data_IF_173979533488
#
_entry.id   IF_173979533488
#
_cell.length_a   1.000
_cell.length_b   1.000
_cell.length_c   1.000
_cell.angle_alpha   90.00
_cell.angle_beta   90.00
_cell.angle_gamma   90.00
#
_symmetry.space_group_name_H-M   'P 1'
#
loop_
_entity.id
_entity.type
_entity.pdbx_description
1 polymer ?
#
# COMPACT_ATOMS: atom_id res chain seq x y z
N UNK A 1 -1.92 -12.29 -16.22
CA UNK A 1 -1.59 -11.56 -17.34
C UNK A 1 -0.64 -10.49 -17.25
N UNK A 2 0.38 -9.82 -18.46
CA UNK A 2 1.40 -9.03 -18.38
C UNK A 2 0.79 -7.65 -17.17
N UNK A 3 -0.24 -7.20 -17.63
CA UNK A 3 -0.40 -6.04 -16.67
C UNK A 3 -1.07 -6.69 -14.95
N UNK A 4 -1.17 -8.06 -14.75
CA UNK A 4 -1.12 -8.37 -13.18
C UNK A 4 0.09 -8.43 -12.67
N UNK A 5 1.11 -8.95 -13.82
CA UNK A 5 2.65 -8.82 -13.05
C UNK A 5 3.36 -7.38 -12.93
N UNK A 6 3.06 -6.74 -13.66
CA UNK A 6 3.49 -4.95 -13.86
C UNK A 6 2.57 -4.51 -12.30
N UNK A 7 1.59 -4.63 -12.02
CA UNK A 7 0.99 -4.42 -10.54
C UNK A 7 1.51 -4.74 -9.72
N UNK A 8 1.83 -6.24 -9.94
CA UNK A 8 2.54 -6.81 -8.45
C UNK A 8 4.11 -6.52 -8.38
N UNK A 9 5.11 -6.36 -9.48
CA UNK A 9 5.97 -5.73 -9.56
C UNK A 9 5.74 -4.06 -9.15
N UNK A 10 5.41 -3.45 -9.35
CA UNK A 10 4.90 -1.80 -8.98
C UNK A 10 4.48 -2.46 -7.59
N UNK A 11 4.00 -3.22 -7.10
CA UNK A 11 3.62 -2.91 -5.69
C UNK A 11 5.03 -3.20 -4.87
N UNK A 12 5.33 -4.39 -4.76
CA UNK A 12 6.57 -5.23 -4.46
C UNK A 12 7.63 -3.97 -4.39
N UNK A 13 8.18 -3.85 -5.58
CA UNK A 13 9.11 -2.58 -5.52
C UNK A 13 8.93 -1.00 -4.56
N UNK A 14 7.42 -0.72 -4.22
CA UNK A 14 7.14 0.44 -3.44
C UNK A 14 7.64 0.11 -2.17
N UNK A 15 6.77 -1.39 -2.15
CA UNK A 15 7.42 -2.12 -0.39
C UNK A 15 8.68 -2.17 0.20
N UNK A 16 9.63 -2.70 -0.67
CA UNK A 16 11.18 -2.77 -0.43
C UNK A 16 11.70 -1.83 -0.50
N UNK A 17 11.37 -0.30 -1.55
CA UNK A 17 11.59 1.00 -1.39
C UNK A 17 11.62 1.33 -0.05
N UNK A 18 10.64 1.41 0.47
CA UNK A 18 10.37 2.08 1.99
C UNK A 18 10.07 1.47 2.85
N UNK A 19 11.25 -0.02 2.93
CA UNK A 19 11.69 -0.82 4.04
C UNK A 19 12.40 -1.95 3.52
N UNK A 20 14.02 -2.09 4.11
CA UNK A 20 14.57 -2.99 3.32
C UNK A 20 14.20 -4.09 3.43
N UNK A 21 13.79 -4.32 4.90
CA UNK A 21 13.16 -5.15 6.06
C UNK A 21 11.61 -5.97 5.17
N UNK A 22 11.10 -5.00 4.20
CA UNK A 22 10.01 -4.98 4.16
C UNK A 22 9.72 -6.65 3.60
N UNK A 23 8.42 -7.38 3.76
CA UNK A 23 7.89 -8.68 3.69
C UNK A 23 6.73 -8.74 2.46
N UNK A 24 6.37 -9.29 1.79
CA UNK A 24 5.02 -9.42 1.09
C UNK A 24 4.44 -10.63 1.63
N UNK A 25 3.13 -10.65 1.67
CA UNK A 25 2.16 -12.13 2.10
C UNK A 25 1.60 -12.06 1.10
N UNK A 26 1.63 -13.09 0.53
CA UNK A 26 0.83 -13.73 -1.15
C UNK A 26 -0.59 -14.53 -0.05
N UNK A 27 -1.36 -14.20 -0.19
CA UNK A 27 -2.82 -14.84 0.22
C UNK A 27 -4.12 -15.21 -1.07
N UNK A 28 -3.79 -16.59 -1.21
CA UNK A 28 -4.75 -16.85 -2.17
C UNK A 28 -6.50 -16.36 -1.58
N UNK A 29 -7.32 -15.89 -2.66
CA UNK A 29 -8.61 -14.91 -1.61
C UNK A 29 -9.80 -16.10 -2.41
N UNK A 30 -10.80 -15.85 -1.88
CA UNK A 30 -12.23 -16.70 -2.60
C UNK A 30 -12.60 -16.32 -3.77
N UNK A 31 -12.63 -15.16 -4.30
CA UNK A 31 -12.44 -14.86 -5.63
C UNK A 31 -11.52 -15.27 -6.66
N UNK A 32 -10.72 -15.95 -6.46
CA UNK A 32 -9.92 -16.62 -7.26
C UNK A 32 -8.47 -15.86 -7.95
N UNK A 33 -8.56 -14.78 -6.87
CA UNK A 33 -7.25 -13.69 -7.30
C UNK A 33 -6.31 -13.78 -6.08
N UNK A 34 -5.13 -13.38 -6.06
CA UNK A 34 -3.76 -13.42 -5.50
C UNK A 34 -4.18 -12.24 -4.66
N UNK A 35 -4.27 -11.46 -3.48
CA UNK A 35 -3.90 -10.67 -2.78
C UNK A 35 -2.43 -10.14 -1.79
N UNK A 36 -2.11 -9.11 -2.50
CA UNK A 36 -0.44 -9.15 -1.77
C UNK A 36 -0.59 -8.55 -0.88
N UNK A 37 0.04 -8.31 0.23
CA UNK A 37 0.18 -7.48 1.28
C UNK A 37 0.70 -7.23 2.17
N UNK A 38 1.70 -5.84 2.40
CA UNK A 38 2.73 -5.51 3.04
C UNK A 38 2.25 -4.29 3.99
N UNK A 39 3.35 -4.13 5.38
CA UNK A 39 3.17 -2.63 6.59
C UNK A 39 4.11 -1.98 5.73
N UNK A 40 3.45 -1.09 5.81
CA UNK A 40 4.03 0.46 5.08
C UNK A 40 4.78 1.17 6.78
N UNK A 41 5.38 1.68 6.21
CA UNK A 41 6.60 2.86 7.00
C UNK A 41 5.47 3.82 7.81
N UNK A 42 4.04 3.68 7.92
CA UNK A 42 3.59 4.68 8.53
C UNK A 42 2.17 3.97 9.64
N UNK A 43 2.42 2.57 9.23
CA UNK A 43 1.68 1.66 10.21
C UNK A 43 0.41 1.28 9.53
N UNK A 44 -0.02 1.55 8.28
CA UNK A 44 -1.01 1.14 7.54
C UNK A 44 -0.33 0.11 6.69
N UNK A 45 -1.18 -0.98 6.80
CA UNK A 45 -1.77 -2.32 5.55
C UNK A 45 -1.82 -1.95 4.07
N UNK A 46 -0.56 -2.04 3.73
CA UNK A 46 -1.55 -1.63 1.74
C UNK A 46 -1.76 -3.24 1.26
N UNK A 47 -2.53 -2.86 0.37
CA UNK A 47 -3.12 -4.74 -0.53
C UNK A 47 -3.00 -4.17 -1.68
N UNK A 48 -2.57 -4.99 -2.91
CA UNK A 48 -2.76 -5.14 -4.22
C UNK A 48 -3.67 -6.60 -4.39
N UNK A 49 -4.61 -6.37 -5.46
CA UNK A 49 -5.20 -7.67 -5.41
C UNK A 49 -5.02 -7.95 -7.31
N UNK A 50 -4.53 -8.74 -7.72
CA UNK A 50 -3.72 -9.45 -8.93
C UNK A 50 -4.82 -10.50 -9.73
N UNK A 51 -4.86 -11.15 -10.85
CA UNK A 51 -5.25 -12.58 -11.05
C UNK A 51 -4.16 -13.49 -10.98
N UNK A 52 -4.24 -14.08 -10.44
CA UNK A 52 -2.92 -14.90 -9.90
C UNK A 52 -3.12 -16.33 -8.98
N UNK A 53 -2.52 -17.15 -8.40
CA UNK A 53 -2.41 -17.97 -7.54
C UNK A 53 -0.79 -17.77 -7.28
N UNK A 54 -0.78 -19.05 -5.66
CA UNK A 54 0.55 -19.36 -4.67
C UNK A 54 0.18 -20.12 -4.38
N UNK A 55 1.24 -21.14 -3.92
CA UNK A 55 1.15 -22.46 -4.15
C UNK A 55 2.14 -22.43 -3.06
N UNK A 56 2.17 -22.67 -1.58
CA UNK A 56 1.07 -22.70 -0.61
C UNK A 56 0.05 -21.67 -1.00
N UNK A 57 -1.44 -21.59 -0.29
CA UNK A 57 -2.18 -20.42 -0.94
C UNK A 57 -1.60 -19.70 -0.29
N UNK A 58 -0.97 -19.31 1.02
CA UNK A 58 -0.93 -18.10 2.19
C UNK A 58 0.57 -18.41 2.27
N UNK A 59 1.69 -17.42 1.90
CA UNK A 59 3.02 -17.27 2.24
C UNK A 59 3.66 -15.88 2.38
N UNK A 60 4.70 -15.71 3.46
CA UNK A 60 5.29 -14.41 3.36
C UNK A 60 6.85 -14.33 3.01
N UNK A 61 7.48 -13.96 2.01
CA UNK A 61 8.53 -14.05 1.51
C UNK A 61 8.93 -11.73 1.47
N UNK A 62 10.30 -12.17 1.32
CA UNK A 62 10.93 -10.86 1.49
C UNK A 62 10.35 -9.94 -0.08
N UNK A 63 10.47 -8.61 0.34
CA UNK A 63 10.05 -8.24 -1.09
C UNK A 63 11.12 -7.82 -2.03
N UNK A 64 12.33 -7.74 -1.49
CA UNK A 64 13.54 -7.52 -2.91
C UNK A 64 13.50 -8.30 -3.31
N UNK A 65 13.41 -9.85 -2.52
CA UNK A 65 13.60 -11.14 -3.72
C UNK A 65 12.68 -11.53 -4.36
N UNK A 66 11.52 -10.99 -3.65
CA UNK A 66 10.58 -10.91 -5.21
C UNK A 66 9.96 -10.23 -6.02
N UNK A 67 10.54 -8.60 -5.43
CA UNK A 67 10.76 -7.89 -6.37
C UNK A 67 11.84 -8.61 -7.65
N UNK A 68 12.99 -8.73 -7.34
CA UNK A 68 13.80 -9.90 -8.49
C UNK A 68 13.35 -10.18 -9.28
N UNK A 69 13.11 -11.58 -9.03
CA UNK A 69 11.87 -12.68 -9.74
C UNK A 69 11.02 -11.96 -10.49
N UNK A 70 10.25 -11.14 -10.67
CA UNK A 70 9.14 -10.34 -10.82
C UNK A 70 9.83 -9.88 -11.96
N UNK A 71 10.86 -9.14 -11.98
CA UNK A 71 11.12 -8.44 -12.84
C UNK A 71 11.88 -8.91 -14.11
N UNK A 72 12.75 -10.54 -13.99
CA UNK A 72 12.82 -11.37 -15.40
C UNK A 72 11.82 -12.14 -15.88
N UNK A 73 11.14 -12.00 -14.64
CA UNK A 73 9.93 -13.26 -15.48
C UNK A 73 9.27 -12.98 -16.77
N UNK A 74 8.75 -14.14 -17.00
CA UNK A 74 7.24 -13.91 -18.33
C UNK A 74 6.10 -14.05 -17.50
N UNK A 75 5.28 -12.87 -18.74
CA UNK A 75 4.18 -12.96 -18.12
C UNK A 75 3.91 -14.38 -18.21
N UNK A 76 2.76 -15.26 -17.47
CA UNK A 76 2.30 -16.45 -17.12
C UNK A 76 3.00 -17.18 -16.45
N UNK A 77 4.44 -17.12 -16.55
CA UNK A 77 5.28 -17.72 -15.58
C UNK A 77 5.15 -18.13 -14.27
N UNK A 78 5.27 -19.36 -13.94
CA UNK A 78 5.99 -19.70 -12.09
C UNK A 78 7.02 -18.60 -12.03
N UNK A 79 6.44 -18.41 -10.95
CA UNK A 79 8.23 -17.47 -10.02
C UNK A 79 8.08 -18.22 -8.71
N UNK A 80 9.56 -18.08 -8.10
CA UNK A 80 9.82 -18.89 -6.93
C UNK A 80 10.15 -17.93 -6.22
N UNK A 81 9.32 -17.12 -5.68
CA UNK A 81 9.69 -15.82 -4.41
C UNK A 81 10.75 -16.36 -3.10
N UNK A 82 11.55 -17.48 -3.07
CA UNK A 82 12.23 -17.77 -2.46
C UNK A 82 12.08 -18.19 -0.97
N UNK A 83 13.00 -18.18 -0.37
CA UNK A 83 12.91 -17.80 1.42
C UNK A 83 11.50 -17.76 1.75
N UNK A 84 10.83 -18.60 2.52
CA UNK A 84 9.55 -18.02 2.82
C UNK A 84 9.65 -18.29 4.35
N UNK A 85 9.01 -17.29 5.12
CA UNK A 85 8.94 -17.08 6.96
C UNK A 85 7.89 -16.45 7.39
N UNK A 86 6.79 -17.42 7.99
CA UNK A 86 5.22 -16.59 8.09
C UNK A 86 6.01 -16.26 9.51
N UNK A 87 6.60 -15.96 10.46
CA UNK A 87 6.70 -15.43 11.57
C UNK A 87 7.13 -14.26 11.52
N UNK A 88 7.87 -13.58 10.12
CA UNK A 88 8.09 -12.29 10.10
C UNK A 88 6.87 -11.62 9.86
N UNK A 89 5.21 -12.00 9.62
CA UNK A 89 3.89 -11.32 9.85
C UNK A 89 4.13 -11.24 10.95
N UNK A 90 3.55 -9.75 11.09
CA UNK A 90 2.81 -9.26 12.60
C UNK A 90 1.36 -9.17 12.16
N UNK A 91 0.60 -9.25 13.11
CA UNK A 91 -0.86 -9.13 13.17
C UNK A 91 -1.50 -10.25 11.88
N UNK A 92 -3.42 -9.87 12.19
CA UNK A 92 -4.03 -10.42 11.27
C UNK A 92 -4.54 -9.64 10.42
N UNK A 93 -4.90 -10.55 8.91
CA UNK A 93 -5.25 -9.81 7.92
C UNK A 93 -6.68 -9.47 7.76
N UNK A 94 -7.80 -7.95 7.34
CA UNK A 94 -8.50 -8.09 7.62
C UNK A 94 -9.79 -8.73 7.13
N UNK A 95 -10.88 -9.25 6.80
CA UNK A 95 -11.22 -9.56 6.45
C UNK A 95 -11.20 -9.65 4.52
N UNK A 96 -11.79 -10.63 3.80
CA UNK A 96 -11.63 -10.89 2.46
C UNK A 96 -12.51 -10.14 1.87
N UNK A 97 -13.68 -10.38 2.13
CA UNK A 97 -15.02 -9.57 1.64
C UNK A 97 -15.80 -9.10 2.61
N UNK A 98 -16.67 -8.34 2.13
CA UNK A 98 -17.91 -7.48 2.81
C UNK A 98 -17.50 -5.72 3.17
N UNK A 99 -16.70 -5.22 2.34
CA UNK A 99 -16.46 -4.05 1.69
C UNK A 99 -17.38 -3.47 1.15
N UNK A 100 -17.90 -2.71 1.45
CA UNK A 100 -18.96 -1.76 0.93
C UNK A 100 -18.09 -0.13 0.24
N UNK A 101 -18.91 -0.22 -0.72
CA UNK A 101 -18.24 1.67 -1.48
C UNK A 101 -19.40 2.55 -0.66
N UNK A 102 -17.95 3.47 0.14
CA UNK A 102 -18.36 4.79 0.98
C UNK A 102 -19.05 5.82 0.14
N UNK A 103 -17.68 6.60 -0.60
CA UNK A 103 -17.70 7.84 -1.14
C UNK A 103 -16.52 7.71 -1.90
N UNK A 104 -16.45 8.70 -3.27
CA UNK A 104 -15.08 8.55 -4.09
C UNK A 104 -14.91 10.56 -3.36
N UNK A 105 -13.33 10.11 -3.69
CA UNK A 105 -12.70 11.05 -3.24
C UNK A 105 -11.92 11.72 -4.45
N UNK A 106 -11.79 12.83 -4.55
CA UNK A 106 -10.70 13.46 -5.82
C UNK A 106 -9.35 13.22 -5.43
N UNK A 107 -8.90 12.55 -6.34
CA UNK A 107 -7.05 12.44 -6.15
C UNK A 107 -6.63 14.13 -5.95
N UNK A 108 -7.24 14.79 -6.63
CA UNK A 108 -6.54 16.10 -6.14
C UNK A 108 -6.44 16.14 -4.85
N UNK A 109 -7.73 15.85 -4.34
CA UNK A 109 -7.94 16.50 -2.51
C UNK A 109 -6.71 15.41 -1.75
N UNK A 110 -6.78 14.13 -2.03
CA UNK A 110 -5.73 13.44 -1.47
C UNK A 110 -4.31 13.79 -1.72
N UNK A 111 -4.13 14.45 -2.77
CA UNK A 111 -2.61 14.95 -3.24
C UNK A 111 -2.30 16.11 -2.37
N UNK A 112 -3.07 16.89 -2.37
CA UNK A 112 -3.24 18.40 -1.41
C UNK A 112 -3.10 18.02 0.16
N UNK A 113 -3.91 17.27 0.70
CA UNK A 113 -3.94 16.46 2.00
C UNK A 113 -2.15 16.04 2.22
N UNK A 114 -1.94 15.47 1.44
CA UNK A 114 -0.73 14.91 1.55
C UNK A 114 0.34 15.65 1.59
N UNK A 115 0.66 16.73 0.57
CA UNK A 115 1.65 17.79 0.74
C UNK A 115 1.22 18.79 1.60
N UNK A 116 -0.06 19.24 2.34
CA UNK A 116 -0.29 20.10 3.31
C UNK A 116 0.32 19.26 5.11
N UNK A 117 0.37 17.82 4.73
CA UNK A 117 0.57 16.86 5.68
C UNK A 117 2.30 16.73 5.71
N UNK A 118 2.63 16.60 4.90
CA UNK A 118 4.21 16.79 4.48
C UNK A 118 4.97 18.02 4.80
N UNK A 119 4.56 19.00 4.22
CA UNK A 119 4.89 20.56 4.89
C UNK A 119 4.88 20.69 6.79
N UNK A 120 3.88 20.57 7.04
CA UNK A 120 3.43 20.75 8.53
C UNK A 120 4.65 19.16 9.43
N UNK A 121 5.01 18.35 8.57
CA UNK A 121 5.89 17.62 9.66
C UNK A 121 7.06 17.59 9.62
N UNK A 122 7.20 18.66 8.30
CA UNK A 122 9.05 19.35 8.05
C UNK A 122 9.14 20.18 9.43
N UNK A 123 7.75 21.21 9.07
CA UNK A 123 7.68 22.16 10.55
C UNK A 123 7.94 21.78 12.04
N UNK A 124 6.95 21.11 12.33
CA UNK A 124 7.01 20.43 13.35
C UNK A 124 7.43 19.22 13.77
N UNK A 125 7.87 18.67 12.90
CA UNK A 125 8.77 17.16 12.84
C UNK A 125 10.27 17.55 13.72
N UNK A 126 10.70 16.61 14.69
CA UNK A 126 11.87 16.27 15.17
C UNK A 126 13.11 15.32 14.06
N UNK A 127 14.19 15.29 14.62
CA UNK A 127 15.21 14.62 13.92
C UNK A 127 14.57 13.02 13.71
N UNK A 128 13.56 12.89 14.83
CA UNK A 128 13.29 11.10 14.93
C UNK A 128 11.74 11.29 13.74
N UNK A 129 11.60 12.02 12.75
CA UNK A 129 10.47 12.16 12.17
C UNK A 129 9.18 12.96 12.37
N UNK A 130 8.09 13.18 11.95
CA UNK A 130 6.46 13.19 12.49
C UNK A 130 6.15 12.78 13.87
N UNK A 131 5.81 13.63 14.07
CA UNK A 131 5.17 13.32 15.75
C UNK A 131 3.45 12.27 15.17
N UNK A 132 3.72 11.36 16.33
CA UNK A 132 2.68 10.36 16.46
C UNK A 132 1.85 11.13 16.07
N UNK A 133 1.21 11.95 17.30
CA UNK A 133 -0.12 12.75 16.86
C UNK A 133 -0.11 13.65 15.90
N UNK A 134 0.60 13.81 14.91
CA UNK A 134 0.13 14.43 13.57
C UNK A 134 -0.39 14.07 12.47
N UNK A 135 0.15 12.13 12.41
CA UNK A 135 -0.11 10.77 11.65
C UNK A 135 -1.40 10.51 12.23
N UNK A 136 -1.92 10.79 13.54
CA UNK A 136 -3.03 10.14 13.49
C UNK A 136 -4.02 11.15 13.74
N UNK A 137 -4.06 12.34 12.95
CA UNK A 137 -4.91 13.75 12.72
C UNK A 137 -6.16 12.70 11.90
N UNK A 138 -7.09 13.25 11.60
CA UNK A 138 -8.46 12.72 11.12
C UNK A 138 -8.17 14.15 9.91
N UNK A 139 -8.01 13.50 8.70
CA UNK A 139 -7.74 15.02 7.54
C UNK A 139 -9.04 14.60 6.90
N UNK A 140 -9.78 13.54 6.32
CA UNK A 140 -10.51 13.52 5.55
C UNK A 140 -11.87 12.82 6.10
N UNK A 141 -13.10 12.77 5.65
CA UNK A 141 -14.68 11.92 6.35
C UNK A 141 -15.03 11.64 5.29
N UNK A 142 -15.37 10.23 5.28
CA UNK A 142 -15.98 10.09 3.83
C UNK A 142 -17.08 9.42 4.21
N UNK A 143 -18.39 10.18 3.88
CA UNK A 143 -19.76 9.36 4.46
C UNK A 143 -20.54 9.16 2.93
N UNK A 144 -21.19 7.83 3.27
CA UNK A 144 -22.14 7.07 2.65
C UNK A 144 -23.45 8.22 2.81
N UNK A 145 -24.08 8.82 1.40
CA UNK A 145 -25.42 9.28 1.72
C UNK A 145 -26.74 8.18 1.73
N UNK A 146 -26.35 6.76 2.59
CA UNK A 146 -27.37 5.95 2.82
C UNK A 146 -27.57 5.95 4.45
N UNK A 147 -26.74 6.89 4.61
CA UNK A 147 -27.21 7.40 6.71
C UNK A 147 -26.00 6.13 7.05
N UNK A 148 -25.41 5.65 7.12
CA UNK A 148 -23.99 4.76 7.70
C UNK A 148 -23.21 6.21 8.05
N UNK A 149 -22.58 5.41 9.03
CA UNK A 149 -21.47 6.03 9.84
C UNK A 149 -20.22 6.78 8.96
N UNK A 150 -19.82 7.83 9.14
CA UNK A 150 -18.99 8.62 8.29
C UNK A 150 -17.57 7.64 8.45
N UNK A 151 -16.53 7.45 7.28
CA UNK A 151 -15.21 6.60 7.93
C UNK A 151 -14.11 7.79 7.86
N UNK A 152 -13.42 8.26 8.84
CA UNK A 152 -12.40 8.76 9.23
C UNK A 152 -11.20 8.10 8.79
N UNK A 153 -10.28 8.79 7.66
CA UNK A 153 -9.29 8.88 6.93
C UNK A 153 -7.92 9.28 7.68
N UNK A 154 -7.37 9.05 8.48
CA UNK A 154 -6.03 9.76 8.91
C UNK A 154 -4.93 9.96 8.22
N UNK A 155 -4.04 10.87 8.86
CA UNK A 155 -3.16 11.58 7.63
C UNK A 155 -2.53 10.16 7.37
N UNK A 156 -1.81 9.54 8.58
CA UNK A 156 -0.98 7.86 7.63
C UNK A 156 -1.50 7.19 6.91
N UNK A 157 -2.58 7.62 6.50
CA UNK A 157 -3.42 6.22 5.54
C UNK A 157 -2.98 7.62 4.06
N UNK A 158 -3.49 8.35 4.07
CA UNK A 158 -3.09 9.32 2.97
C UNK A 158 -1.48 9.48 2.54
N UNK A 159 -0.45 9.52 3.44
CA UNK A 159 0.94 9.02 3.18
C UNK A 159 1.08 7.76 2.72
N UNK A 160 0.52 6.81 3.14
CA UNK A 160 0.67 5.32 2.60
C UNK A 160 0.26 5.31 1.63
N UNK A 161 -0.91 5.47 1.07
CA UNK A 161 -1.63 5.76 -0.24
C UNK A 161 -1.16 6.23 -1.44
N UNK A 162 -0.32 7.95 -0.68
CA UNK A 162 0.20 8.38 -2.11
C UNK A 162 1.89 7.30 -2.00
N UNK A 163 2.47 7.09 -1.22
CA UNK A 163 3.30 6.29 -0.94
C UNK A 163 3.58 4.99 -2.03
N UNK A 164 2.57 4.35 -1.83
CA UNK A 164 2.22 3.07 -2.45
C UNK A 164 2.41 3.39 -3.82
N UNK A 165 1.48 4.81 -4.62
CA UNK A 165 0.93 5.08 -6.28
C UNK A 165 -0.16 4.18 -6.39
N UNK A 166 -1.35 4.72 -5.05
CA UNK A 166 -2.55 4.29 -5.36
C UNK A 166 -3.58 5.31 -5.88
N UNK A 167 -2.89 6.57 -5.78
CA UNK A 167 -3.59 8.01 -6.75
C UNK A 167 -3.12 7.67 -8.08
N UNK A 168 -4.45 7.91 -8.55
CA UNK A 168 -4.43 7.87 -10.40
C UNK A 168 -5.17 8.95 -10.40
N UNK A 169 -4.76 9.99 -11.78
CA UNK A 169 -5.58 10.61 -12.55
C UNK A 169 -6.78 9.33 -13.21
N UNK A 170 -7.18 10.41 -13.89
CA UNK A 170 -8.59 9.78 -14.65
C UNK A 170 -8.03 9.02 -15.96
N UNK A 171 -7.02 9.39 -16.14
CA UNK A 171 -6.47 8.32 -17.25
C UNK A 171 -5.35 7.39 -16.73
N UNK A 172 -5.85 7.21 -15.25
CA UNK A 172 -5.40 5.85 -14.87
C UNK A 172 -3.57 6.12 -14.51
N UNK A 173 -3.10 7.31 -14.94
CA UNK A 173 -1.59 7.43 -14.65
C UNK A 173 -1.43 7.48 -13.38
N UNK A 174 -0.06 7.00 -12.69
CA UNK A 174 0.44 7.75 -11.41
C UNK A 174 0.16 9.36 -11.24
N UNK A 175 -0.17 9.96 -9.92
CA UNK A 175 0.03 10.89 -9.84
C UNK A 175 1.48 11.29 -9.29
N UNK A 176 2.26 11.28 -10.08
CA UNK A 176 3.98 11.35 -10.12
C UNK A 176 4.40 12.42 -8.65
N UNK A 177 3.62 13.46 -8.05
CA UNK A 177 4.25 14.48 -7.59
C UNK A 177 4.61 14.46 -5.88
N UNK A 178 4.75 13.32 -5.54
CA UNK A 178 4.97 12.14 -4.37
C UNK A 178 6.50 12.06 -4.12
N UNK A 179 7.78 13.07 -4.68
CA UNK A 179 9.34 12.68 -4.56
C UNK A 179 9.23 13.14 -3.16
N UNK A 180 8.55 13.75 -2.68
CA UNK A 180 8.61 14.79 -1.19
C UNK A 180 8.33 13.61 -0.20
N UNK A 181 7.30 13.17 -0.85
CA UNK A 181 6.18 12.29 0.26
C UNK A 181 7.43 11.10 1.09
N UNK A 182 8.41 10.48 -0.20
CA UNK A 182 8.98 9.27 -0.13
C UNK A 182 9.81 9.55 0.93
N UNK A 183 10.49 10.67 0.83
CA UNK A 183 11.84 11.03 1.94
C UNK A 183 11.12 11.15 3.19
N UNK A 184 9.93 11.21 3.84
CA UNK A 184 9.55 11.01 5.16
C UNK A 184 9.37 9.99 6.16
N UNK A 185 9.21 9.07 4.57
CA UNK A 185 9.53 7.45 5.26
C UNK A 185 10.92 6.86 5.26
N UNK A 186 12.03 7.70 4.76
CA UNK A 186 13.19 7.10 5.16
C UNK A 186 14.39 8.07 5.87
N UNK A 187 13.41 8.89 6.87
CA UNK A 187 14.44 9.12 7.93
C UNK A 187 13.66 8.72 9.40
#
# INVERSE_FOLDING_TARGET
>A
SASDRADALAFVARAARMNEAAVIRLQGRPDGRLGLWTHTGFDVLATRSIVGGSAPADIVCDAEQLRTVLAVADAGTRVDPGFTFASAWKGALPPASGYVHVDDVPARSVVELARSGAKLARTEGSAHGPATGLLDQVVLEASALDGRQPVAIILRSVFALTAMGFIRDADGREVTDTSELTRIADD
#
